data_IF_125252031083
#
_entry.id   IF_125252031083
#
_cell.length_a   1.000
_cell.length_b   1.000
_cell.length_c   1.000
_cell.angle_alpha   90.00
_cell.angle_beta   90.00
_cell.angle_gamma   90.00
#
_symmetry.space_group_name_H-M   'P 1'
#
loop_
_entity.id
_entity.type
_entity.pdbx_description
1 polymer ?
#
# COMPACT_ATOMS: atom_id res chain seq x y z
N UNK A 1 7.25 -3.01 -8.73
CA UNK A 1 6.04 -2.27 -8.76
C UNK A 1 6.17 -1.51 -7.13
N UNK A 2 5.77 -0.08 -7.29
CA UNK A 2 5.69 0.87 -5.81
C UNK A 2 4.71 1.82 -5.60
N UNK A 3 3.73 2.34 -5.27
CA UNK A 3 2.61 2.65 -4.97
C UNK A 3 2.14 3.20 -3.18
N UNK A 4 2.50 4.51 -3.25
CA UNK A 4 1.47 5.27 -2.20
C UNK A 4 0.24 6.16 -2.56
N UNK A 5 -0.67 5.11 -1.65
CA UNK A 5 -2.17 5.76 -1.65
C UNK A 5 -2.38 6.41 -0.50
N UNK A 6 -2.56 7.93 -0.31
CA UNK A 6 -2.86 9.15 0.71
C UNK A 6 -4.71 9.05 0.82
N UNK A 7 -4.88 8.93 1.79
CA UNK A 7 -6.48 9.24 2.09
C UNK A 7 -6.50 10.32 3.12
N UNK A 8 -6.49 11.70 2.18
CA UNK A 8 -6.82 12.42 3.96
C UNK A 8 -8.19 12.64 4.14
N UNK A 9 -8.22 13.51 5.79
CA UNK A 9 -9.44 13.52 6.88
C UNK A 9 -10.58 14.21 5.78
N UNK A 10 -10.30 14.82 4.71
CA UNK A 10 -10.66 15.97 3.91
C UNK A 10 -11.73 14.58 2.77
N UNK A 11 -11.51 14.04 2.77
CA UNK A 11 -11.90 12.75 1.68
C UNK A 11 -11.27 13.15 0.74
N UNK A 12 -10.16 13.82 0.07
CA UNK A 12 -8.93 14.13 -0.63
C UNK A 12 -8.61 12.57 -0.71
N UNK A 13 -8.02 11.90 -1.96
CA UNK A 13 -7.12 10.91 -2.15
C UNK A 13 -5.88 11.54 -3.42
N UNK A 14 -5.16 11.03 -2.88
CA UNK A 14 -3.97 11.05 -3.82
C UNK A 14 -2.74 9.95 -4.33
N UNK A 15 -2.96 9.42 -5.16
CA UNK A 15 -1.75 8.16 -5.49
C UNK A 15 -0.56 8.48 -6.06
N UNK A 16 0.48 8.13 -5.76
CA UNK A 16 1.76 8.46 -6.73
C UNK A 16 2.27 6.85 -6.65
N UNK A 17 3.33 6.70 -7.46
CA UNK A 17 3.87 5.11 -7.68
C UNK A 17 4.36 4.73 -9.80
N UNK A 18 5.04 3.86 -9.69
CA UNK A 18 5.13 3.46 -11.01
C UNK A 18 5.13 1.88 -10.79
N UNK A 19 4.66 1.49 -12.13
CA UNK A 19 4.72 0.37 -12.38
C UNK A 19 5.72 -0.34 -13.19
N UNK A 20 6.72 -1.24 -12.89
CA UNK A 20 7.95 -1.77 -14.03
C UNK A 20 7.73 -2.91 -14.03
N UNK A 21 7.28 -3.25 -16.20
CA UNK A 21 6.46 -4.17 -16.56
C UNK A 21 7.53 -4.09 -17.81
N UNK A 22 8.23 -5.64 -18.55
CA UNK A 22 8.62 -5.30 -20.01
C UNK A 22 10.40 -4.65 -19.61
N UNK A 23 10.81 -4.41 -18.38
CA UNK A 23 12.00 -3.00 -18.65
C UNK A 23 11.89 -1.86 -18.59
N UNK A 24 10.13 -1.74 -19.40
CA UNK A 24 10.00 -0.11 -19.55
C UNK A 24 9.15 -0.20 -17.64
N UNK A 25 8.77 1.64 -17.39
CA UNK A 25 8.50 2.66 -16.31
C UNK A 25 7.00 3.19 -16.83
N UNK A 26 5.64 2.50 -16.41
CA UNK A 26 4.71 2.90 -16.45
C UNK A 26 4.37 3.62 -14.93
N UNK A 27 3.29 5.09 -15.49
CA UNK A 27 2.98 5.79 -14.66
C UNK A 27 1.60 4.96 -13.56
N UNK A 28 1.55 4.62 -12.55
CA UNK A 28 0.23 4.78 -11.81
C UNK A 28 -0.72 6.29 -12.25
N UNK A 29 -1.69 6.25 -12.01
CA UNK A 29 -2.56 7.28 -12.21
C UNK A 29 -3.70 6.78 -10.87
N UNK A 30 -4.04 5.95 -10.37
CA UNK A 30 -5.10 5.40 -9.47
C UNK A 30 -4.49 4.18 -8.77
N UNK A 31 -4.55 3.93 -7.65
CA UNK A 31 -4.91 2.54 -6.57
C UNK A 31 -6.04 2.67 -6.04
N UNK A 32 -6.57 1.07 -5.72
CA UNK A 32 -8.18 0.88 -5.46
C UNK A 32 -7.10 0.05 -4.26
N UNK A 33 -7.67 -0.04 -3.30
CA UNK A 33 -7.16 -1.43 -1.99
C UNK A 33 -8.84 -1.61 -1.33
N UNK A 34 -9.34 -2.65 -1.72
CA UNK A 34 -10.83 -2.84 -0.96
C UNK A 34 -9.81 -3.88 0.46
N UNK A 35 -10.43 -3.28 1.31
CA UNK A 35 -9.60 -3.76 2.54
C UNK A 35 -10.59 -4.97 3.44
N UNK A 36 -9.89 -6.08 3.84
CA UNK A 36 -10.53 -7.22 5.00
C UNK A 36 -10.80 -6.43 6.41
N UNK A 37 -11.99 -6.96 6.86
CA UNK A 37 -12.16 -6.63 7.82
C UNK A 37 -11.29 -6.13 9.76
N UNK A 38 -10.42 -6.78 8.97
CA UNK A 38 -9.14 -6.07 9.70
C UNK A 38 -8.60 -4.82 9.57
N UNK A 39 -8.99 -4.44 8.38
CA UNK A 39 -8.21 -3.14 7.61
C UNK A 39 -7.19 -3.27 6.46
N UNK A 40 -6.78 -4.21 6.38
CA UNK A 40 -6.06 -4.92 5.58
C UNK A 40 -6.36 -4.84 3.84
N UNK A 41 -5.05 -4.10 3.13
CA UNK A 41 -5.57 -4.64 1.52
C UNK A 41 -5.50 -6.12 0.89
N UNK A 42 -6.78 -6.61 1.47
CA UNK A 42 -7.03 -7.80 0.64
C UNK A 42 -6.84 -8.11 -0.95
N UNK A 43 -6.68 -6.97 -1.65
CA UNK A 43 -6.67 -6.58 -3.24
C UNK A 43 -6.19 -4.97 -3.59
N UNK A 44 -5.16 -5.08 -4.15
CA UNK A 44 -5.17 -3.97 -4.74
C UNK A 44 -5.27 -3.32 -6.37
N UNK A 45 -6.32 -2.96 -6.72
CA UNK A 45 -6.51 -2.61 -8.56
C UNK A 45 -6.03 -0.97 -8.93
N UNK A 46 -4.99 -0.80 -10.01
CA UNK A 46 -4.26 -0.09 -10.09
C UNK A 46 -4.28 0.19 -11.76
N UNK A 47 -5.04 1.85 -11.63
CA UNK A 47 -4.88 2.12 -12.90
C UNK A 47 -3.94 2.85 -13.28
N UNK A 48 -3.20 1.93 -14.62
CA UNK A 48 -2.43 2.35 -15.20
C UNK A 48 -2.59 3.94 -16.17
N UNK A 49 -1.64 4.62 -16.87
CA UNK A 49 -1.63 5.92 -17.55
C UNK A 49 -1.81 5.43 -19.20
N UNK A 50 -1.12 4.15 -19.93
CA UNK A 50 -1.61 3.59 -20.92
C UNK A 50 -3.60 3.18 -20.69
N UNK A 51 -4.12 3.44 -19.70
CA UNK A 51 -5.62 2.56 -19.56
C UNK A 51 -5.54 1.00 -19.44
N UNK A 52 -4.88 0.33 -19.24
CA UNK A 52 -4.52 -0.78 -18.00
C UNK A 52 -4.70 -1.14 -17.17
N UNK A 53 -5.16 -2.08 -16.72
CA UNK A 53 -5.97 -2.30 -15.36
C UNK A 53 -4.27 -3.51 -15.01
N UNK A 54 -4.08 -3.48 -13.38
CA UNK A 54 -3.25 -4.80 -12.80
C UNK A 54 -3.80 -4.69 -11.60
N UNK A 55 -4.36 -6.04 -11.46
CA UNK A 55 -4.60 -6.27 -10.28
C UNK A 55 -3.87 -7.40 -9.32
N UNK A 56 -3.66 -7.10 -8.23
CA UNK A 56 -3.32 -7.83 -7.35
C UNK A 56 -3.34 -8.61 -6.27
N UNK A 57 -4.09 -9.88 -6.04
CA UNK A 57 -4.87 -10.88 -5.19
C UNK A 57 -3.39 -11.06 -3.73
N UNK A 58 -3.92 -10.52 -2.54
CA UNK A 58 -3.41 -11.04 -1.31
C UNK A 58 -3.33 -12.24 -1.28
N UNK A 59 -2.30 -13.23 -0.89
CA UNK A 59 -2.06 -14.54 0.10
C UNK A 59 -2.11 -14.50 1.57
N UNK A 60 -0.57 -15.54 2.04
CA UNK A 60 -0.65 -15.03 3.20
C UNK A 60 0.49 -14.33 3.78
N UNK A 61 0.52 -13.82 4.99
CA UNK A 61 1.22 -13.39 5.37
C UNK A 61 2.81 -13.88 6.15
N UNK A 62 3.40 -13.84 5.75
CA UNK A 62 4.95 -14.17 6.60
C UNK A 62 5.59 -13.33 7.64
N UNK A 63 5.65 -12.34 7.32
CA UNK A 63 5.55 -11.09 8.89
C UNK A 63 4.97 -10.03 8.91
N UNK A 64 4.27 -9.85 10.23
CA UNK A 64 3.78 -8.16 10.50
C UNK A 64 4.22 -7.88 11.67
N UNK A 65 4.73 -5.93 11.84
CA UNK A 65 4.82 -5.39 12.87
C UNK A 65 4.73 -4.15 12.82
N UNK A 66 4.70 -3.50 13.98
CA UNK A 66 4.31 -1.96 14.05
C UNK A 66 6.07 -1.35 13.88
N UNK A 67 6.40 -0.48 12.83
CA UNK A 67 7.35 0.11 12.68
C UNK A 67 7.00 1.78 13.37
N UNK A 68 7.98 1.86 14.47
CA UNK A 68 7.82 3.36 15.11
C UNK A 68 8.70 4.51 14.05
N UNK A 69 7.94 5.05 13.54
CA UNK A 69 8.36 6.58 12.65
C UNK A 69 8.44 7.81 13.53
N UNK A 70 9.43 8.31 13.38
CA UNK A 70 9.60 9.74 13.92
C UNK A 70 10.75 9.54 15.21
N UNK A 71 11.03 10.69 16.12
CA UNK A 71 11.42 10.69 17.39
C UNK A 71 11.36 10.08 18.34
N UNK A 72 12.34 9.56 19.58
CA UNK A 72 12.13 8.66 20.08
C UNK A 72 11.55 9.37 21.13
N UNK A 73 10.51 10.45 21.45
CA UNK A 73 9.49 11.17 22.04
C UNK A 73 9.09 12.19 21.51
N UNK A 74 8.22 12.46 21.68
CA UNK A 74 7.07 13.38 21.31
C UNK A 74 6.39 13.78 22.16
N UNK A 75 5.69 15.50 21.37
CA UNK A 75 4.33 15.58 22.17
C UNK A 75 3.61 16.07 20.70
N UNK A 76 2.38 15.54 20.84
CA UNK A 76 1.47 15.67 19.79
C UNK A 76 1.34 14.69 18.75
N UNK A 77 0.80 14.45 17.45
CA UNK A 77 0.62 13.62 16.81
C UNK A 77 1.35 12.88 16.10
N UNK A 78 1.35 11.37 16.48
CA UNK A 78 2.56 11.03 15.87
C UNK A 78 1.95 9.94 14.42
N UNK A 79 3.20 9.29 14.40
CA UNK A 79 2.75 8.68 12.69
C UNK A 79 3.42 7.40 13.27
N UNK A 80 2.64 6.19 13.09
CA UNK A 80 3.08 4.85 13.16
C UNK A 80 2.74 4.24 11.70
N UNK A 81 3.35 3.26 11.35
CA UNK A 81 2.81 2.14 10.83
C UNK A 81 2.79 0.31 10.52
N UNK A 82 1.43 -0.13 10.15
CA UNK A 82 2.04 -1.96 10.70
C UNK A 82 2.52 -2.05 9.03
N UNK A 83 3.71 -2.58 9.16
CA UNK A 83 4.72 -3.07 8.09
C UNK A 83 4.11 -4.70 7.79
N UNK A 84 3.98 -5.21 6.76
CA UNK A 84 3.41 -6.52 6.22
C UNK A 84 4.36 -6.92 5.17
N UNK A 85 4.86 -7.69 5.31
CA UNK A 85 5.61 -9.36 3.78
C UNK A 85 4.37 -9.96 3.99
N UNK A 86 4.30 -9.78 3.00
CA UNK A 86 2.95 -10.72 2.12
C UNK A 86 3.11 -11.20 0.63
N UNK A 87 2.96 -12.40 0.52
CA UNK A 87 2.45 -12.87 -1.11
C UNK A 87 1.67 -12.11 -2.25
N UNK A 88 1.82 -11.56 -3.23
CA UNK A 88 0.99 -11.32 -3.95
C UNK A 88 0.83 -12.28 -5.13
N UNK A 89 -0.39 -12.15 -5.50
CA UNK A 89 -0.76 -13.48 -6.88
C UNK A 89 -1.21 -11.85 -7.98
N UNK A 90 -0.69 -11.66 -9.39
CA UNK A 90 -0.48 -11.23 -10.23
C UNK A 90 -2.01 -11.81 -11.06
N UNK A 91 -1.90 -10.88 -12.25
CA UNK A 91 -3.39 -11.43 -12.94
C UNK A 91 -2.99 -12.66 -13.44
N UNK A 92 -1.37 -13.30 -14.24
CA UNK A 92 -1.61 -15.10 -14.49
C UNK A 92 -1.20 -15.44 -13.80
N UNK A 93 -1.55 -15.43 -12.43
CA UNK A 93 -0.77 -16.39 -11.33
C UNK A 93 0.25 -16.62 -10.90
N UNK A 94 1.20 -15.65 -11.27
CA UNK A 94 2.50 -15.59 -10.58
C UNK A 94 2.44 -14.77 -9.24
N UNK A 95 3.24 -15.72 -8.66
CA UNK A 95 3.72 -14.93 -6.91
C UNK A 95 4.63 -14.20 -6.76
N UNK A 96 4.94 -13.13 -5.88
CA UNK A 96 5.79 -12.49 -5.45
C UNK A 96 5.89 -11.98 -4.05
N UNK A 97 6.16 -11.51 -3.05
CA UNK A 97 6.47 -10.78 -1.80
C UNK A 97 6.90 -9.62 -1.90
N UNK A 98 6.04 -9.06 -1.68
CA UNK A 98 5.89 -7.57 -1.16
C UNK A 98 5.96 -7.17 -0.05
N UNK A 99 5.99 -5.41 0.44
CA UNK A 99 5.99 -5.16 1.69
C UNK A 99 4.60 -3.89 1.28
N UNK A 100 3.41 -4.25 2.15
CA UNK A 100 2.47 -3.73 2.54
C UNK A 100 2.76 -2.37 3.79
N UNK A 101 2.36 -1.49 3.83
CA UNK A 101 2.50 -0.59 4.98
C UNK A 101 1.26 0.17 4.84
N UNK A 102 0.46 0.12 6.30
CA UNK A 102 -0.82 0.70 6.55
C UNK A 102 -0.26 1.77 7.90
N UNK A 103 -0.23 2.81 7.09
CA UNK A 103 0.97 4.30 7.95
C UNK A 103 -0.74 4.83 8.60
N UNK A 104 -0.73 5.32 9.38
CA UNK A 104 -1.82 6.05 10.47
C UNK A 104 -0.90 7.19 11.28
N UNK A 105 -1.73 8.40 11.50
CA UNK A 105 -1.46 9.32 12.49
C UNK A 105 -2.48 9.21 13.70
N UNK A 106 -1.64 8.99 15.24
CA UNK A 106 -2.34 8.76 16.61
C UNK A 106 -2.38 10.34 16.94
N UNK A 107 -3.17 10.67 17.85
CA UNK A 107 -2.90 11.76 18.36
C UNK A 107 -2.58 10.68 20.09
N UNK A 108 -0.96 11.51 20.48
CA UNK A 108 -0.96 10.58 21.46
C UNK A 108 -0.87 11.95 22.82
N UNK A 109 -1.46 11.92 23.37
CA UNK A 109 -2.07 13.02 24.97
C UNK A 109 -0.97 12.44 26.22
#
# INVERSE_FOLDING_TARGET
MGLIKQLHPDGSQKTGGALVRDGEVHTIVDAHLPKNRAGFAQRVVIDVADGSEVTLHRGERVWGGWCPIGLPERNGPAFSAYDEVVDWTGPNGEVAFGLSEDGQIRNVH
#
